data_IF_461355293476
#
_entry.id   IF_461355293476
#
_cell.length_a   1.000
_cell.length_b   1.000
_cell.length_c   1.000
_cell.angle_alpha   90.00
_cell.angle_beta   90.00
_cell.angle_gamma   90.00
#
_symmetry.space_group_name_H-M   'P 1'
#
loop_
_entity.id
_entity.type
_entity.pdbx_description
1 polymer ?
#
# COMPACT_ATOMS: atom_id res chain seq x y z
N UNK A 1 17.51 11.40 -18.70
CA UNK A 1 17.23 9.78 -19.04
C UNK A 1 16.53 9.29 -19.72
N UNK A 2 16.53 8.28 -20.86
CA UNK A 2 15.75 7.47 -21.43
C UNK A 2 14.77 6.60 -20.74
N UNK A 3 13.40 6.71 -20.70
CA UNK A 3 13.04 6.00 -19.92
C UNK A 3 12.47 4.84 -20.27
N UNK A 4 12.32 3.19 -19.80
CA UNK A 4 12.09 1.77 -20.18
C UNK A 4 10.75 1.73 -20.81
N UNK A 5 11.16 1.39 -21.82
CA UNK A 5 9.59 0.75 -22.83
C UNK A 5 8.72 -0.48 -22.08
N UNK A 6 9.54 -1.29 -21.63
CA UNK A 6 8.54 -2.22 -21.68
C UNK A 6 7.71 -2.64 -20.57
N UNK A 7 7.40 -1.54 -19.33
CA UNK A 7 6.47 -1.23 -18.73
C UNK A 7 5.53 0.20 -18.86
N UNK A 8 6.08 0.73 -19.94
CA UNK A 8 4.85 1.82 -20.29
C UNK A 8 4.35 0.61 -21.79
N UNK A 9 5.10 0.13 -22.29
CA UNK A 9 3.97 -0.57 -23.70
C UNK A 9 3.12 -1.22 -23.10
N UNK A 10 3.67 -2.32 -21.88
CA UNK A 10 2.89 -3.23 -21.38
C UNK A 10 1.31 -2.65 -20.65
N UNK A 11 1.36 -1.43 -20.11
CA UNK A 11 0.66 -0.57 -18.98
C UNK A 11 -0.42 0.56 -20.30
N UNK A 12 -0.13 0.27 -21.35
CA UNK A 12 -0.38 2.00 -22.14
C UNK A 12 -0.35 3.10 -21.50
N UNK A 13 0.97 3.36 -20.74
CA UNK A 13 1.23 4.82 -20.09
C UNK A 13 2.50 5.48 -20.95
N UNK A 14 2.56 6.73 -20.96
CA UNK A 14 3.81 7.32 -21.48
C UNK A 14 4.80 7.10 -20.85
N UNK A 15 4.34 7.07 -19.51
CA UNK A 15 5.49 7.36 -18.30
C UNK A 15 5.92 6.22 -17.54
N UNK A 16 6.77 5.36 -17.14
CA UNK A 16 6.42 4.00 -16.45
C UNK A 16 7.03 4.41 -14.97
N UNK A 17 5.90 5.38 -14.43
CA UNK A 17 5.42 5.91 -13.17
C UNK A 17 4.33 5.67 -12.52
N UNK A 18 3.96 5.00 -11.60
CA UNK A 18 3.24 4.29 -10.96
C UNK A 18 2.50 5.16 -9.41
N UNK A 19 1.99 5.46 -9.21
CA UNK A 19 0.99 6.43 -7.63
C UNK A 19 0.84 4.94 -6.94
N UNK A 20 1.28 4.76 -5.81
CA UNK A 20 1.22 3.27 -5.10
C UNK A 20 0.02 3.84 -4.32
N UNK A 21 -0.82 2.24 -4.84
CA UNK A 21 -2.20 2.22 -3.97
C UNK A 21 -1.80 2.26 -2.45
N UNK A 22 -2.26 3.55 -1.80
CA UNK A 22 -1.80 3.73 -0.51
C UNK A 22 -3.33 3.62 0.22
N UNK A 23 -3.85 2.33 0.77
CA UNK A 23 -5.55 2.71 1.64
C UNK A 23 -5.60 3.34 2.52
N UNK A 24 -6.53 4.07 2.55
CA UNK A 24 -6.91 5.62 3.49
C UNK A 24 -6.24 6.43 3.55
N UNK A 25 -5.32 6.82 1.95
CA UNK A 25 -4.32 8.30 1.40
C UNK A 25 -5.16 8.47 0.02
N UNK A 26 -5.14 7.27 -1.34
CA UNK A 26 -5.49 7.01 -2.69
C UNK A 26 -7.16 7.29 -2.55
N UNK A 27 -7.28 8.45 -3.24
CA UNK A 27 -8.84 8.61 -3.71
C UNK A 27 -8.79 8.57 -4.98
N UNK A 28 -9.93 7.78 -5.80
CA UNK A 28 -10.75 8.26 -6.85
C UNK A 28 -9.83 9.40 -7.73
N UNK A 29 -9.93 10.31 -7.06
CA UNK A 29 -8.99 11.82 -7.25
C UNK A 29 -7.32 11.60 -7.54
N UNK A 30 -6.71 11.11 -6.84
CA UNK A 30 -5.56 11.04 -6.99
C UNK A 30 -5.36 10.12 -8.07
N UNK A 31 -6.09 8.97 -8.42
CA UNK A 31 -6.20 8.05 -9.51
C UNK A 31 -5.97 8.53 -10.51
N UNK A 32 -7.46 9.40 -10.80
CA UNK A 32 -7.24 9.93 -11.85
C UNK A 32 -5.86 11.09 -12.22
N UNK A 33 -5.82 11.60 -11.36
CA UNK A 33 -4.72 12.38 -11.64
C UNK A 33 -3.39 11.78 -11.63
N UNK A 34 -2.96 11.00 -11.34
CA UNK A 34 -1.94 10.31 -12.17
C UNK A 34 -1.85 9.74 -13.37
N UNK A 35 -3.42 8.97 -13.72
CA UNK A 35 -3.79 8.67 -15.16
C UNK A 35 -3.30 10.04 -15.93
N UNK A 36 -3.85 10.92 -15.48
CA UNK A 36 -3.17 12.43 -16.43
C UNK A 36 -2.71 12.93 -16.68
N UNK A 37 -1.46 12.66 -15.67
CA UNK A 37 -0.04 12.71 -16.25
C UNK A 37 0.84 11.91 -16.74
N UNK A 38 -0.31 10.66 -17.60
CA UNK A 38 0.07 9.97 -18.36
C UNK A 38 1.30 8.94 -17.79
N UNK A 39 1.01 8.62 -16.51
CA UNK A 39 1.26 7.51 -15.19
C UNK A 39 0.36 6.92 -15.44
N UNK A 40 0.81 5.44 -14.48
CA UNK A 40 -0.54 4.30 -13.72
C UNK A 40 -0.60 5.29 -12.54
N UNK A 41 -2.22 5.37 -12.57
CA UNK A 41 -2.87 5.66 -11.34
C UNK A 41 -3.58 4.26 -10.45
N UNK A 42 -3.31 4.32 -9.25
CA UNK A 42 -3.64 2.75 -8.55
C UNK A 42 -4.81 3.36 -7.26
N UNK A 43 -5.72 2.67 -7.60
CA UNK A 43 -6.61 2.69 -6.58
C UNK A 43 -6.73 1.80 -5.93
N UNK A 44 -6.87 2.29 -4.15
CA UNK A 44 -6.26 0.83 -3.52
C UNK A 44 -7.55 0.27 -2.65
N UNK A 45 -8.35 -0.66 -3.15
CA UNK A 45 -9.59 -1.32 -2.57
C UNK A 45 -8.86 -2.18 -1.62
N UNK A 46 -7.84 -2.96 -1.00
CA UNK A 46 -7.56 -3.45 0.16
C UNK A 46 -8.31 -4.53 0.26
N UNK A 47 -9.24 -4.53 1.09
CA UNK A 47 -9.88 -5.77 1.84
C UNK A 47 -11.28 -5.03 1.96
N UNK A 48 -11.40 -4.12 1.20
CA UNK A 48 -13.21 -3.67 0.95
C UNK A 48 -13.94 -4.51 0.46
N UNK A 49 -15.40 -4.76 0.68
CA UNK A 49 -16.91 -5.11 0.09
C UNK A 49 -16.55 -5.16 -1.56
N UNK A 50 -16.87 -6.42 -1.95
CA UNK A 50 -17.50 -5.52 -3.63
C UNK A 50 -18.14 -4.37 -3.87
N UNK A 51 -19.47 -4.20 -2.96
CA UNK A 51 -20.16 -2.73 -2.89
C UNK A 51 -19.14 -1.61 -3.25
N UNK A 52 -18.35 -1.80 -1.90
CA UNK A 52 -17.62 -0.50 -1.40
C UNK A 52 -16.53 -0.39 -2.80
N UNK A 53 -16.25 -1.66 -3.45
CA UNK A 53 -15.04 -2.17 -4.92
C UNK A 53 -16.09 -1.20 -6.08
N UNK A 54 -16.84 -1.62 -6.19
CA UNK A 54 -17.61 -0.83 -6.92
C UNK A 54 -17.96 0.38 -7.28
N UNK A 55 -18.05 0.95 -6.30
CA UNK A 55 -18.61 2.33 -5.94
C UNK A 55 -17.54 2.95 -6.39
N UNK A 56 -16.04 2.43 -5.75
CA UNK A 56 -14.55 3.60 -5.58
C UNK A 56 -14.47 3.53 -7.07
N UNK A 57 -14.54 2.04 -7.92
CA UNK A 57 -14.08 1.90 -9.29
C UNK A 57 -15.05 3.02 -10.27
N UNK A 58 -16.59 2.89 -10.36
CA UNK A 58 -17.14 4.11 -10.66
C UNK A 58 -16.88 5.46 -10.65
N UNK A 59 -16.51 5.74 -9.49
CA UNK A 59 -16.25 6.91 -8.71
C UNK A 59 -14.99 7.39 -9.76
N UNK A 60 -13.77 6.38 -10.04
CA UNK A 60 -12.65 6.89 -10.55
C UNK A 60 -12.93 6.72 -11.98
N UNK A 61 -13.82 5.94 -12.81
CA UNK A 61 -13.99 6.07 -14.31
C UNK A 61 -14.84 7.28 -14.74
N UNK A 62 -15.68 7.62 -13.87
CA UNK A 62 -16.21 9.65 -14.38
C UNK A 62 -15.08 10.58 -14.08
N UNK A 63 -14.16 10.24 -13.56
CA UNK A 63 -12.69 11.14 -13.31
C UNK A 63 -11.83 10.93 -14.71
N UNK A 64 -11.74 9.95 -15.27
CA UNK A 64 -10.78 9.58 -16.17
C UNK A 64 -11.36 8.29 -17.18
N UNK A 65 -10.99 8.66 -18.34
CA UNK A 65 -10.96 7.49 -19.29
C UNK A 65 -9.72 6.59 -19.81
N UNK A 66 -8.69 6.55 -18.93
CA UNK A 66 -7.39 6.22 -18.96
C UNK A 66 -7.82 4.93 -17.90
N UNK A 67 -6.77 4.02 -18.61
CA UNK A 67 -6.51 2.41 -17.64
C UNK A 67 -6.03 3.35 -16.40
N UNK A 68 -6.62 2.63 -15.00
CA UNK A 68 -5.81 2.61 -13.53
C UNK A 68 -5.96 0.93 -13.27
N UNK A 69 -4.86 0.61 -12.13
CA UNK A 69 -4.73 -0.11 -11.60
C UNK A 69 -5.51 -0.01 -10.19
N UNK A 70 -6.09 -1.46 -10.01
CA UNK A 70 -6.88 -1.44 -8.85
C UNK A 70 -5.76 -2.51 -7.86
N UNK A 71 -6.16 -2.19 -6.79
CA UNK A 71 -4.87 -3.39 -5.36
C UNK A 71 -5.92 -3.51 -4.46
N UNK A 72 -5.49 -5.16 -4.28
CA UNK A 72 -6.20 -5.76 -3.51
C UNK A 72 -5.26 -6.32 -2.44
N UNK A 73 -5.70 -7.15 -1.38
CA UNK A 73 -4.64 -8.12 -0.55
C UNK A 73 -5.55 -8.97 -0.44
N UNK A 74 -4.37 -9.91 -0.72
CA UNK A 74 -3.98 -11.74 -0.86
C UNK A 74 -3.12 -11.65 0.14
N UNK A 75 -4.58 -12.14 1.45
CA UNK A 75 -4.12 -12.51 2.28
C UNK A 75 -4.65 -13.82 3.46
N UNK A 76 -3.98 -14.30 4.12
CA UNK A 76 -4.46 -15.94 4.84
C UNK A 76 -5.39 -15.15 5.93
N UNK A 77 -6.39 -15.08 6.20
CA UNK A 77 -7.56 -15.20 7.39
C UNK A 77 -7.48 -16.30 8.38
N UNK A 78 -6.87 -16.12 9.35
CA UNK A 78 -6.46 -17.13 10.29
C UNK A 78 -7.86 -17.09 11.06
N UNK A 79 -7.62 -18.72 11.53
CA UNK A 79 -9.28 -19.31 12.05
C UNK A 79 -9.27 -18.31 13.21
N UNK A 80 -10.41 -18.56 13.85
CA UNK A 80 -10.99 -18.36 14.99
C UNK A 80 -10.90 -18.90 16.53
N UNK A 81 -9.89 -19.60 16.48
CA UNK A 81 -9.29 -20.06 17.90
C UNK A 81 -9.85 -19.90 19.03
N UNK A 82 -9.75 -20.69 20.10
CA UNK A 82 -10.07 -20.00 21.58
C UNK A 82 -8.83 -18.93 22.03
N UNK A 83 -7.68 -19.61 21.83
CA UNK A 83 -6.58 -18.51 21.73
C UNK A 83 -6.81 -17.32 21.55
N UNK A 84 -7.37 -17.06 20.41
CA UNK A 84 -7.36 -16.25 19.82
C UNK A 84 -8.84 -15.22 20.24
N UNK A 85 -9.69 -16.24 20.36
CA UNK A 85 -10.63 -15.35 21.63
C UNK A 85 -10.56 -14.56 22.39
N UNK A 86 -9.53 -15.17 23.41
CA UNK A 86 -9.11 -14.86 24.52
C UNK A 86 -8.26 -13.40 24.79
N UNK A 87 -7.26 -13.71 23.43
CA UNK A 87 -6.38 -12.32 22.73
C UNK A 87 -6.83 -11.10 22.67
N UNK A 88 -7.89 -11.63 21.89
CA UNK A 88 -9.01 -10.16 21.08
C UNK A 88 -10.05 -9.80 22.09
N UNK A 89 -10.34 -10.41 23.44
CA UNK A 89 -10.92 -10.13 24.27
C UNK A 89 -9.59 -8.95 25.57
N UNK A 90 -8.97 -9.37 25.80
CA UNK A 90 -8.02 -8.64 26.44
C UNK A 90 -6.91 -7.71 25.88
N UNK A 91 -7.29 -7.61 24.25
CA UNK A 91 -6.73 -6.52 23.47
C UNK A 91 -7.92 -5.39 23.51
N UNK A 92 -8.91 -6.18 22.86
CA UNK A 92 -9.80 -5.10 23.18
C UNK A 92 -9.83 -4.29 24.67
N UNK A 93 -9.87 -4.99 25.70
CA UNK A 93 -9.88 -4.03 26.99
C UNK A 93 -8.81 -3.34 27.35
N UNK A 94 -7.62 -3.94 27.03
CA UNK A 94 -6.19 -2.68 26.89
C UNK A 94 -6.42 -1.64 25.89
N UNK A 95 -6.80 -1.27 24.67
CA UNK A 95 -6.90 -0.53 24.07
C UNK A 95 -8.59 0.48 24.37
N UNK A 96 -9.47 -0.12 24.75
CA UNK A 96 -10.57 0.74 25.39
C UNK A 96 -9.82 1.51 26.94
N UNK A 97 -9.15 0.90 27.85
CA UNK A 97 -8.27 1.70 28.57
C UNK A 97 -7.46 2.80 28.23
N UNK A 98 -6.51 2.31 27.32
CA UNK A 98 -5.63 3.24 26.85
C UNK A 98 -6.61 4.36 26.46
N UNK A 99 -7.66 4.57 25.43
CA UNK A 99 -8.60 5.11 25.23
C UNK A 99 -9.28 6.52 25.92
N UNK A 100 -9.56 5.40 27.11
CA UNK A 100 -10.06 5.95 28.45
C UNK A 100 -9.13 6.89 29.23
N UNK A 101 -7.79 6.68 29.11
CA UNK A 101 -6.78 7.69 29.79
C UNK A 101 -6.52 8.39 28.89
N UNK A 102 -6.66 8.73 27.68
CA UNK A 102 -6.33 9.75 27.13
C UNK A 102 -7.48 10.48 26.52
N UNK A 103 -8.73 10.31 27.13
CA UNK A 103 -10.04 11.09 27.03
C UNK A 103 -10.36 10.99 25.19
N UNK A 104 -10.29 9.48 25.27
CA UNK A 104 -11.25 9.58 24.07
C UNK A 104 -11.90 8.16 24.06
N UNK A 105 -13.23 8.61 23.73
CA UNK A 105 -14.40 7.48 23.55
C UNK A 105 -14.55 6.68 22.40
N UNK A 106 -14.38 5.48 22.55
CA UNK A 106 -14.46 5.11 21.33
C UNK A 106 -15.76 3.40 21.75
N UNK A 107 -16.29 2.73 21.18
CA UNK A 107 -17.06 1.52 21.38
C UNK A 107 -15.97 0.46 20.24
N UNK A 108 -15.78 -0.35 20.58
CA UNK A 108 -15.18 -1.31 20.07
C UNK A 108 -15.89 -2.33 19.60
N UNK A 109 -16.00 -2.98 18.76
CA UNK A 109 -16.67 -3.98 18.61
C UNK A 109 -16.38 -5.41 19.20
N UNK A 110 -17.12 -6.27 19.21
CA UNK A 110 -16.86 -7.50 19.60
C UNK A 110 -16.49 -8.83 18.31
N UNK A 111 -15.71 -9.54 18.60
CA UNK A 111 -14.81 -11.01 17.63
C UNK A 111 -15.97 -11.06 16.56
N UNK A 112 -17.45 -11.16 16.75
CA UNK A 112 -18.39 -11.91 16.51
C UNK A 112 -19.23 -10.99 15.21
N UNK A 113 -18.69 -9.32 15.40
CA UNK A 113 -19.28 -8.60 14.45
C UNK A 113 -18.20 -7.95 13.56
N UNK A 114 -16.78 -8.23 13.91
CA UNK A 114 -15.77 -8.52 13.03
C UNK A 114 -16.16 -8.85 11.40
N UNK A 115 -16.26 -8.11 10.29
CA UNK A 115 -16.45 -8.49 8.97
C UNK A 115 -14.90 -8.12 8.61
N UNK A 116 -14.78 -9.18 8.24
CA UNK A 116 -13.53 -9.79 6.95
C UNK A 116 -13.83 -10.52 5.59
N UNK A 117 -13.51 -9.71 4.60
CA UNK A 117 -14.11 -9.65 3.12
C UNK A 117 -12.67 -10.80 2.72
N UNK A 118 -13.10 -11.56 1.76
CA UNK A 118 -12.00 -12.28 1.12
C UNK A 118 -11.74 -11.09 -0.31
N UNK A 119 -10.57 -11.60 -0.69
CA UNK A 119 -10.36 -10.98 -2.28
C UNK A 119 -11.24 -11.93 -3.11
N UNK A 120 -11.45 -12.93 -3.06
CA UNK A 120 -12.52 -13.66 -4.19
C UNK A 120 -13.22 -12.87 -4.14
N UNK A 121 -14.22 -12.14 -3.38
CA UNK A 121 -15.79 -11.36 -3.89
C UNK A 121 -15.15 -9.86 -4.78
N UNK A 122 -14.04 -9.59 -4.87
CA UNK A 122 -13.35 -8.70 -5.12
C UNK A 122 -13.04 -9.20 -6.15
N UNK A 123 -12.61 -10.42 -6.97
CA UNK A 123 -12.22 -10.52 -8.40
C UNK A 123 -13.43 -10.34 -9.31
N UNK A 124 -14.59 -11.01 -8.56
CA UNK A 124 -15.73 -10.77 -9.85
C UNK A 124 -16.60 -9.38 -10.17
N UNK A 125 -16.00 -8.68 -9.11
CA UNK A 125 -16.15 -7.16 -9.25
C UNK A 125 -15.72 -6.74 -10.17
N UNK A 126 -14.29 -6.76 -9.92
CA UNK A 126 -13.09 -6.28 -11.09
C UNK A 126 -13.26 -7.01 -12.24
N UNK A 127 -13.62 -8.17 -12.54
CA UNK A 127 -14.24 -8.49 -14.11
C UNK A 127 -15.52 -7.72 -14.44
N UNK A 128 -16.47 -7.75 -13.93
CA UNK A 128 -17.94 -7.04 -14.05
C UNK A 128 -17.79 -5.54 -13.90
N UNK A 129 -16.63 -4.90 -13.64
CA UNK A 129 -16.63 -3.48 -13.94
C UNK A 129 -15.24 -3.22 -14.94
N UNK A 130 -14.92 -4.33 -15.49
CA UNK A 130 -13.88 -4.12 -16.44
C UNK A 130 -12.33 -3.31 -16.35
N UNK A 131 -12.15 -3.86 -14.91
CA UNK A 131 -10.66 -2.81 -14.80
C UNK A 131 -9.27 -4.41 -15.68
N UNK A 132 -8.43 -3.28 -16.38
CA UNK A 132 -7.58 -3.92 -16.95
C UNK A 132 -6.36 -4.26 -16.02
N UNK A 133 -5.92 -3.75 -14.98
CA UNK A 133 -4.60 -3.57 -14.58
C UNK A 133 -5.27 -3.59 -13.10
N UNK A 134 -4.58 -5.61 -12.42
CA UNK A 134 -4.94 -5.51 -11.04
C UNK A 134 -3.56 -5.59 -10.68
N UNK A 135 -2.52 -4.73 -9.03
CA UNK A 135 -2.21 -5.49 -8.50
C UNK A 135 -2.39 -5.99 -7.02
N UNK A 136 -1.37 -6.61 -6.42
CA UNK A 136 -1.64 -7.20 -5.34
C UNK A 136 -0.58 -7.48 -4.36
N UNK A 137 -0.85 -7.69 -3.10
CA UNK A 137 0.19 -7.55 -1.94
C UNK A 137 -0.34 -8.65 -1.20
N UNK A 138 0.84 -8.92 -0.22
CA UNK A 138 0.21 -10.01 0.89
C UNK A 138 0.25 -11.65 0.97
N UNK A 139 0.53 -11.53 -0.20
CA UNK A 139 0.50 -13.14 -0.86
C UNK A 139 0.43 -13.22 -2.34
N UNK A 140 0.30 -14.43 -2.94
CA UNK A 140 0.11 -14.79 -4.20
C UNK A 140 -0.98 -15.22 -4.19
N UNK A 141 -1.79 -14.35 -5.49
CA UNK A 141 -3.14 -15.36 -5.81
C UNK A 141 -3.11 -16.78 -5.97
N UNK A 142 -4.24 -17.19 -6.07
CA UNK A 142 -4.11 -18.93 -6.46
C UNK A 142 -4.75 -18.96 -7.33
N UNK A 143 -4.57 -19.88 -8.02
CA UNK A 143 -4.34 -20.82 -9.20
C UNK A 143 -5.55 -20.33 -10.06
N UNK A 144 -7.08 -20.19 -9.48
CA UNK A 144 -7.84 -20.14 -9.84
C UNK A 144 -8.51 -19.07 -10.47
N UNK A 145 -7.99 -17.89 -9.44
CA UNK A 145 -8.17 -16.48 -9.52
C UNK A 145 -7.35 -15.89 -10.76
N UNK A 146 -6.05 -16.53 -10.99
CA UNK A 146 -4.87 -16.18 -11.80
C UNK A 146 -5.59 -16.54 -13.07
N UNK A 147 -5.78 -17.95 -12.89
CA UNK A 147 -6.72 -18.35 -14.28
C UNK A 147 -7.97 -17.10 -14.82
N UNK A 148 -8.91 -17.31 -13.84
CA UNK A 148 -10.10 -16.37 -14.31
C UNK A 148 -9.69 -14.64 -14.82
N UNK A 149 -8.98 -14.08 -14.26
CA UNK A 149 -8.33 -12.88 -14.31
C UNK A 149 -7.44 -12.89 -15.97
N UNK A 150 -6.57 -13.76 -16.12
CA UNK A 150 -5.70 -13.81 -17.60
C UNK A 150 -6.60 -14.54 -18.69
N UNK A 151 -7.89 -15.15 -18.29
CA UNK A 151 -9.17 -15.29 -19.29
C UNK A 151 -9.64 -13.91 -19.88
N UNK A 152 -9.73 -12.61 -18.45
CA UNK A 152 -10.69 -11.66 -19.42
C UNK A 152 -9.05 -10.55 -19.67
N UNK A 153 -7.94 -11.00 -19.82
CA UNK A 153 -6.68 -10.16 -20.11
C UNK A 153 -6.16 -9.26 -19.17
N UNK A 154 -6.85 -9.00 -17.89
CA UNK A 154 -6.04 -8.41 -17.12
C UNK A 154 -4.32 -8.47 -16.47
N UNK A 155 -4.10 -7.46 -16.58
CA UNK A 155 -2.44 -7.44 -16.22
C UNK A 155 -2.06 -7.75 -14.80
N UNK A 156 -1.70 -8.57 -14.42
CA UNK A 156 -1.48 -8.55 -13.03
C UNK A 156 0.36 -8.27 -12.57
N UNK A 157 0.11 -7.62 -11.47
CA UNK A 157 1.14 -6.95 -10.72
C UNK A 157 1.26 -7.22 -9.16
N UNK A 158 2.55 -8.63 -9.32
CA UNK A 158 2.51 -8.82 -8.09
C UNK A 158 3.37 -7.89 -6.71
N UNK A 159 3.04 -7.73 -5.72
CA UNK A 159 4.69 -7.28 -4.75
C UNK A 159 5.29 -8.02 -4.02
N UNK A 160 6.64 -8.08 -4.05
CA UNK A 160 7.62 -8.73 -3.53
C UNK A 160 8.76 -8.26 -2.63
N UNK A 161 9.37 -9.25 -1.12
CA UNK A 161 9.62 -8.23 -0.83
C UNK A 161 11.22 -9.06 -0.80
N UNK A 162 11.17 -10.71 -1.02
CA UNK A 162 12.56 -11.50 -1.45
C UNK A 162 12.76 -12.03 -2.52
N UNK A 163 13.50 -12.65 -2.99
CA UNK A 163 13.90 -13.22 -3.94
C UNK A 163 13.09 -14.39 -4.37
N UNK A 164 12.91 -15.26 -2.90
CA UNK A 164 11.79 -16.15 -3.45
C UNK A 164 10.33 -16.03 -3.44
N UNK A 165 10.11 -14.89 -2.90
CA UNK A 165 8.28 -14.34 -3.36
C UNK A 165 8.51 -13.96 -5.06
N UNK A 166 9.47 -13.12 -5.86
CA UNK A 166 9.52 -12.86 -6.54
C UNK A 166 9.65 -13.96 -7.56
N UNK A 167 10.22 -15.10 -7.58
CA UNK A 167 10.42 -16.53 -8.25
C UNK A 167 9.03 -16.57 -8.03
N UNK A 168 8.35 -17.37 -7.08
CA UNK A 168 6.75 -17.62 -6.77
C UNK A 168 5.78 -17.08 -8.01
N UNK A 169 5.98 -15.39 -7.89
CA UNK A 169 5.22 -14.49 -8.53
C UNK A 169 5.83 -15.16 -10.42
N UNK A 170 6.95 -15.22 -10.40
CA UNK A 170 6.92 -15.49 -11.74
C UNK A 170 6.52 -16.73 -12.35
N UNK A 171 6.73 -18.35 -11.35
CA UNK A 171 6.26 -19.09 -11.61
C UNK A 171 4.56 -19.17 -11.74
N UNK A 172 3.73 -18.29 -11.01
CA UNK A 172 2.51 -18.48 -11.35
C UNK A 172 2.11 -17.68 -13.08
N UNK A 173 3.17 -16.82 -13.33
CA UNK A 173 2.72 -16.05 -14.76
C UNK A 173 2.31 -15.05 -14.19
N UNK A 174 2.59 -14.30 -13.04
CA UNK A 174 2.18 -12.88 -13.34
C UNK A 174 3.14 -11.67 -14.32
N UNK A 175 2.38 -11.18 -14.70
CA UNK A 175 3.07 -9.70 -15.58
C UNK A 175 4.31 -9.70 -15.39
N UNK A 176 4.09 -8.37 -14.01
CA UNK A 176 4.45 -7.76 -13.47
C UNK A 176 5.15 -7.90 -12.34
N UNK A 177 6.22 -7.68 -11.63
CA UNK A 177 6.69 -7.74 -10.58
C UNK A 177 6.80 -6.17 -9.89
N UNK A 178 6.37 -5.65 -8.96
CA UNK A 178 6.87 -5.22 -8.05
C UNK A 178 7.64 -5.05 -6.75
N UNK A 179 9.14 -4.76 -6.83
CA UNK A 179 10.29 -5.36 -5.59
C UNK A 179 10.14 -3.83 -4.65
N UNK A 180 9.34 -4.26 -3.65
CA UNK A 180 9.18 -3.33 -2.48
C UNK A 180 10.77 -3.34 -1.32
N UNK A 181 11.30 -2.22 -1.39
CA UNK A 181 12.42 -2.06 -0.83
C UNK A 181 12.32 -1.99 0.76
N UNK A 182 12.70 -2.45 1.98
CA UNK A 182 12.62 -2.31 3.49
C UNK A 182 12.52 -0.86 3.40
N UNK A 183 12.75 0.27 2.99
CA UNK A 183 12.61 1.34 3.07
C UNK A 183 11.29 2.10 2.41
N UNK A 184 10.72 1.24 1.60
CA UNK A 184 8.84 1.88 1.36
C UNK A 184 8.30 2.29 2.33
N UNK A 185 7.29 2.94 2.27
CA UNK A 185 6.48 3.29 3.73
C UNK A 185 4.95 2.74 3.66
N UNK A 186 4.40 2.66 4.60
CA UNK A 186 2.91 1.32 4.40
C UNK A 186 3.52 -0.10 4.81
N UNK A 187 2.41 -0.82 4.29
CA UNK A 187 3.03 -2.25 5.11
C UNK A 187 3.67 -3.11 4.10
N UNK A 188 4.32 -3.56 4.70
CA UNK A 188 5.47 -5.24 3.98
C UNK A 188 4.42 -5.72 3.22
N UNK A 189 4.92 -5.80 2.08
CA UNK A 189 4.15 -6.51 0.70
C UNK A 189 4.58 -8.33 1.60
N UNK A 190 5.47 -8.64 2.27
CA UNK A 190 5.58 -9.93 2.26
C UNK A 190 4.59 -11.10 2.53
N UNK A 191 4.80 -12.00 1.91
CA UNK A 191 3.85 -13.41 2.16
C UNK A 191 4.04 -14.02 3.59
N UNK A 192 5.18 -14.30 4.00
CA UNK A 192 5.05 -14.61 5.29
C UNK A 192 4.99 -13.55 6.57
N UNK A 193 4.13 -13.53 7.36
CA UNK A 193 3.93 -12.46 8.27
C UNK A 193 4.89 -12.47 9.53
N UNK A 194 5.59 -13.72 9.73
CA UNK A 194 6.51 -14.21 10.80
C UNK A 194 7.69 -14.00 10.36
N UNK A 195 7.77 -13.43 9.55
CA UNK A 195 9.30 -13.49 8.76
C UNK A 195 9.58 -12.25 8.00
N UNK A 196 9.42 -11.23 8.26
CA UNK A 196 9.99 -9.65 7.64
C UNK A 196 11.48 -9.81 6.99
N UNK A 197 11.72 -10.03 5.75
CA UNK A 197 13.19 -9.43 5.27
C UNK A 197 13.40 -8.36 5.85
N UNK A 198 14.48 -8.05 6.14
CA UNK A 198 14.97 -6.62 6.30
C UNK A 198 15.75 -6.39 5.30
N UNK A 199 15.56 -6.50 4.36
CA UNK A 199 16.87 -6.37 3.00
C UNK A 199 16.70 -5.14 2.53
N UNK A 200 17.61 -4.39 2.05
CA UNK A 200 18.02 -2.98 1.73
C UNK A 200 17.57 -2.94 0.30
N UNK A 201 16.51 -2.03 -0.18
CA UNK A 201 15.48 -2.07 -1.56
C UNK A 201 17.03 -2.01 -2.41
N UNK A 202 17.96 -1.30 -2.77
CA UNK A 202 19.17 -1.38 -3.87
C UNK A 202 19.37 -2.99 -4.43
N UNK A 203 19.77 -3.44 -2.93
CA UNK A 203 20.45 -5.24 -2.87
C UNK A 203 19.41 -6.02 -3.39
N UNK A 204 18.18 -5.69 -2.59
CA UNK A 204 16.80 -6.64 -3.21
C UNK A 204 16.91 -6.71 -4.91
N UNK A 205 16.38 -5.24 -5.26
CA UNK A 205 16.44 -5.00 -6.67
C UNK A 205 16.92 -5.59 -7.39
N UNK A 206 18.34 -5.60 -7.29
CA UNK A 206 19.72 -6.17 -7.91
C UNK A 206 19.21 -7.57 -7.74
N UNK A 207 19.08 -8.16 -6.85
CA UNK A 207 19.60 -9.97 -6.66
C UNK A 207 17.61 -10.44 -7.20
N UNK A 208 16.75 -9.69 -7.30
CA UNK A 208 15.58 -10.17 -7.54
C UNK A 208 15.61 -9.90 -9.28
N UNK A 209 16.35 -8.62 -9.88
CA UNK A 209 16.62 -8.82 -11.55
C UNK A 209 17.26 -9.97 -11.85
N UNK A 210 18.53 -9.87 -11.20
CA UNK A 210 19.85 -11.56 -11.82
C UNK A 210 18.63 -12.60 -11.07
N UNK A 211 17.32 -12.63 -10.90
CA UNK A 211 16.65 -13.91 -10.21
C UNK A 211 15.55 -14.69 -11.12
N UNK A 212 15.05 -12.97 -12.13
CA UNK A 212 13.94 -13.53 -12.59
C UNK A 212 13.76 -12.62 -13.98
N UNK A 213 13.06 -12.79 -15.00
CA UNK A 213 12.62 -12.63 -16.21
C UNK A 213 11.45 -11.79 -16.60
N UNK A 214 10.82 -11.71 -15.62
CA UNK A 214 9.49 -10.98 -15.31
C UNK A 214 9.71 -9.21 -14.99
N UNK A 215 9.36 -8.36 -16.02
CA UNK A 215 9.22 -7.06 -16.02
C UNK A 215 9.15 -6.52 -14.34
N UNK A 216 10.36 -5.69 -13.82
CA UNK A 216 10.13 -5.09 -12.66
C UNK A 216 9.83 -3.94 -12.67
N UNK A 217 9.14 -3.35 -11.63
CA UNK A 217 8.54 -1.77 -10.96
C UNK A 217 9.22 -2.36 -9.58
N UNK A 218 10.19 -0.76 -8.89
CA UNK A 218 10.96 -0.97 -8.18
C UNK A 218 9.82 0.53 -7.23
N UNK A 219 9.68 0.19 -5.91
CA UNK A 219 9.11 0.80 -5.15
C UNK A 219 9.99 0.82 -3.17
N UNK A 220 10.07 2.07 -2.84
CA UNK A 220 10.87 2.59 -1.88
C UNK A 220 11.74 3.34 -2.70
N UNK A 221 11.84 4.38 -1.59
CA UNK A 221 12.90 5.63 -1.71
C UNK A 221 12.69 6.44 -2.96
N UNK A 222 11.41 6.13 -4.10
CA UNK A 222 11.45 7.11 -5.27
C UNK A 222 10.83 8.32 -5.47
N UNK A 223 11.85 9.24 -5.33
CA UNK A 223 10.87 10.81 -4.65
C UNK A 223 11.60 11.61 -5.37
N UNK A 224 12.55 11.43 -6.63
CA UNK A 224 13.51 12.42 -7.63
C UNK A 224 14.55 11.69 -8.59
N UNK A 225 14.74 12.09 -9.57
CA UNK A 225 15.61 11.50 -10.19
C UNK A 225 16.41 10.91 -10.27
N UNK A 226 17.55 11.54 -9.85
CA UNK A 226 18.69 10.30 -9.25
C UNK A 226 18.33 9.01 -8.59
N UNK A 227 16.96 9.12 -7.74
CA UNK A 227 16.58 7.73 -7.13
C UNK A 227 16.07 7.03 -8.11
N UNK A 228 15.49 7.42 -9.34
CA UNK A 228 14.62 6.74 -10.10
C UNK A 228 16.55 6.26 -10.84
N UNK A 229 16.95 6.84 -11.42
CA UNK A 229 17.89 6.68 -12.04
C UNK A 229 19.24 5.28 -11.57
N UNK A 230 19.19 5.48 -10.35
CA UNK A 230 19.57 4.48 -9.77
C UNK A 230 19.12 2.97 -9.72
N UNK A 231 17.65 3.30 -9.65
CA UNK A 231 16.97 1.99 -9.57
C UNK A 231 16.80 1.10 -11.00
N UNK A 232 16.54 2.25 -12.08
CA UNK A 232 16.73 1.64 -13.32
C UNK A 232 18.14 1.05 -14.10
N UNK A 233 19.37 1.75 -12.97
CA UNK A 233 20.57 1.03 -13.50
C UNK A 233 20.88 -0.35 -12.85
N UNK A 234 19.94 -0.93 -11.52
CA UNK A 234 19.95 -1.82 -10.95
C UNK A 234 18.37 -2.67 -11.73
N UNK A 235 18.06 -2.60 -12.85
CA UNK A 235 16.99 -3.57 -13.90
C UNK A 235 16.12 -3.13 -12.98
N UNK A 236 15.48 -2.00 -12.79
CA UNK A 236 14.03 -1.10 -12.71
C UNK A 236 13.85 -0.99 -13.70
N UNK A 237 12.05 -1.73 -14.30
CA UNK A 237 11.89 -0.84 -15.77
C UNK A 237 10.74 -0.07 -15.22
N UNK A 238 9.94 0.14 -14.20
CA UNK A 238 8.83 1.14 -13.84
C UNK A 238 9.60 1.38 -12.19
N UNK A 239 8.73 2.49 -11.85
CA UNK A 239 9.26 3.52 -10.34
C UNK A 239 7.49 3.16 -9.93
N UNK A 240 7.25 3.31 -8.50
CA UNK A 240 6.74 3.34 -7.89
C UNK A 240 6.29 4.35 -7.12
N UNK A 241 5.96 5.85 -6.61
CA UNK A 241 6.16 6.30 -5.46
C UNK A 241 4.83 6.71 -5.02
N UNK A 242 5.16 6.77 -3.72
CA UNK A 242 4.17 6.60 -2.63
C UNK A 242 4.24 8.32 -1.57
N UNK A 243 5.18 8.27 -1.33
CA UNK A 243 5.40 9.15 0.21
C UNK A 243 5.67 10.95 -0.51
N UNK A 244 5.86 10.62 -1.74
CA UNK A 244 6.04 11.99 -2.33
C UNK A 244 4.44 12.98 -2.38
N UNK A 245 3.66 12.08 -3.10
CA UNK A 245 2.07 11.74 -2.77
C UNK A 245 1.34 12.16 -1.91
N UNK A 246 1.85 11.88 -0.16
CA UNK A 246 1.06 11.77 0.70
C UNK A 246 0.12 13.19 1.02
N UNK A 247 0.85 14.39 0.90
CA UNK A 247 0.31 15.57 1.13
C UNK A 247 -0.27 16.13 -0.07
N UNK A 248 0.03 15.56 -1.29
CA UNK A 248 -0.84 16.28 -2.22
C UNK A 248 -2.36 17.00 -2.19
N UNK A 249 -2.94 17.17 -3.19
CA UNK A 249 -4.87 17.95 -2.96
C UNK A 249 -5.61 17.07 -2.64
N UNK A 250 -5.39 16.04 -3.67
CA UNK A 250 -6.36 14.82 -3.57
C UNK A 250 -6.02 13.84 -2.56
N UNK A 251 -4.95 13.73 -1.64
CA UNK A 251 -4.65 12.80 -0.88
C UNK A 251 -5.94 12.95 0.33
N UNK A 252 -6.22 11.63 1.09
CA UNK A 252 -7.28 12.22 2.38
C UNK A 252 -6.98 12.13 3.21
N UNK A 253 -5.10 12.35 3.65
CA UNK A 253 -4.89 12.99 5.17
C UNK A 253 -5.34 14.22 4.98
N UNK A 254 -5.84 14.29 6.46
CA UNK A 254 -6.43 15.92 6.86
C UNK A 254 -5.26 16.87 7.07
N UNK A 255 -5.49 18.01 7.09
CA UNK A 255 -4.83 19.11 7.29
C UNK A 255 -3.65 18.33 8.65
N UNK A 256 -4.01 18.43 9.57
CA UNK A 256 -3.21 17.73 11.08
C UNK A 256 -1.99 16.75 10.30
N UNK A 257 -2.89 15.61 9.45
CA UNK A 257 -1.59 14.76 9.41
C UNK A 257 -0.55 14.80 8.51
N UNK A 258 -0.98 15.74 7.24
CA UNK A 258 0.03 16.68 6.73
C UNK A 258 0.95 17.61 7.38
N UNK A 259 0.49 18.26 8.38
CA UNK A 259 1.14 19.17 9.39
C UNK A 259 2.40 18.46 9.74
N UNK A 260 1.43 17.33 10.52
CA UNK A 260 2.84 16.10 11.01
C UNK A 260 4.23 15.55 9.58
N UNK A 261 3.62 15.84 8.79
CA UNK A 261 4.98 15.29 7.79
C UNK A 261 6.15 15.92 7.90
N UNK A 262 5.62 17.65 7.90
CA UNK A 262 6.29 18.59 7.70
C UNK A 262 7.56 18.51 8.93
N UNK A 263 7.28 18.07 9.91
CA UNK A 263 7.88 17.89 11.44
C UNK A 263 8.03 16.31 11.36
N UNK A 264 8.62 15.96 10.74
CA UNK A 264 9.05 14.46 11.06
C UNK A 264 10.73 14.63 10.87
N UNK A 265 11.47 13.72 11.72
CA UNK A 265 12.90 13.16 11.19
C UNK A 265 13.17 11.90 11.08
N UNK A 266 14.33 11.99 10.41
CA UNK A 266 14.39 9.96 10.06
C UNK A 266 14.67 9.11 11.44
N UNK A 267 14.67 9.39 12.46
CA UNK A 267 14.48 8.80 13.80
C UNK A 267 12.86 7.88 14.32
N UNK A 268 12.13 9.52 13.75
CA UNK A 268 10.00 9.51 13.90
C UNK A 268 9.97 8.14 13.06
N UNK A 269 10.82 7.54 11.85
CA UNK A 269 10.02 6.45 11.10
C UNK A 269 10.20 5.15 11.56
N UNK A 270 9.65 4.32 11.87
CA UNK A 270 9.20 3.32 12.43
C UNK A 270 8.92 1.95 11.45
N UNK A 271 9.17 0.69 11.82
CA UNK A 271 8.58 -0.39 11.67
C UNK A 271 7.55 -0.99 12.52
N UNK A 272 5.95 -1.10 12.48
CA UNK A 272 5.38 -1.46 13.45
C UNK A 272 4.48 -2.38 12.74
N UNK A 273 3.83 -3.27 13.86
CA UNK A 273 2.14 -3.95 13.61
C UNK A 273 1.55 -3.39 14.41
N UNK A 274 1.76 -2.96 15.57
CA UNK A 274 0.52 -2.57 16.21
C UNK A 274 -0.62 -1.93 15.94
N UNK A 275 -0.77 -1.26 14.37
CA UNK A 275 -2.38 -0.61 14.29
C UNK A 275 -2.81 -1.92 13.72
N UNK A 276 -2.37 -2.73 12.77
CA UNK A 276 -3.12 -3.60 12.15
C UNK A 276 -3.00 -5.19 12.16
N UNK A 277 -1.59 -5.18 12.84
CA UNK A 277 -1.11 -7.23 12.81
C UNK A 277 -0.22 -7.61 12.01
N UNK A 278 -0.33 -6.65 10.95
CA UNK A 278 1.07 -6.82 9.92
C UNK A 278 2.40 -5.20 10.06
N UNK A 279 3.26 -5.82 9.47
CA UNK A 279 4.39 -4.87 10.20
C UNK A 279 4.04 -3.65 8.53
N UNK A 280 4.08 -2.35 9.13
CA UNK A 280 4.01 -1.19 8.38
C UNK A 280 5.17 -0.08 8.78
N UNK A 281 5.88 0.31 7.81
CA UNK A 281 6.73 1.81 8.15
C UNK A 281 5.72 3.19 7.99
N UNK A 282 5.94 3.46 9.21
CA UNK A 282 5.10 4.81 9.71
C UNK A 282 5.79 5.51 10.31
N UNK A 283 5.12 6.83 11.04
CA UNK A 283 5.95 7.53 11.85
C UNK A 283 5.66 7.21 13.17
N UNK A 284 6.08 7.03 14.42
CA UNK A 284 6.00 6.83 15.86
C UNK A 284 5.14 7.61 16.17
N UNK A 285 4.17 7.39 17.09
CA UNK A 285 3.50 8.02 17.82
C UNK A 285 2.99 7.56 19.45
N UNK A 286 2.69 7.55 20.19
CA UNK A 286 1.88 7.35 21.57
C UNK A 286 1.26 6.09 21.94
N UNK A 287 0.55 5.94 20.56
CA UNK A 287 -0.40 4.43 20.66
C UNK A 287 0.61 3.28 20.03
N UNK A 288 1.54 3.72 19.16
CA UNK A 288 2.61 2.79 18.70
C UNK A 288 3.55 2.25 19.85
N UNK A 289 4.04 3.56 20.77
CA UNK A 289 5.00 3.29 21.67
C UNK A 289 4.60 2.36 22.92
N UNK A 290 3.46 2.46 22.99
CA UNK A 290 2.96 1.86 24.22
C UNK A 290 2.32 0.24 23.79
N UNK A 291 1.92 -0.03 22.32
CA UNK A 291 1.45 -1.39 22.10
C UNK A 291 2.78 -2.58 21.71
N UNK A 292 3.50 -1.80 20.62
CA UNK A 292 4.72 -2.39 20.17
C UNK A 292 5.54 -2.65 21.22
N UNK A 293 6.29 -4.48 20.66
CA UNK A 293 6.46 -5.32 21.90
C UNK A 293 5.05 -5.83 23.12
N UNK A 294 4.23 -5.68 23.18
CA UNK A 294 3.29 -6.38 23.97
C UNK A 294 2.73 -7.29 23.57
N UNK A 295 1.94 -8.33 24.43
CA UNK A 295 1.52 -9.62 23.99
C UNK A 295 -0.23 -9.46 22.71
N UNK A 296 -0.69 -8.20 23.51
CA UNK A 296 -1.70 -7.52 22.82
C UNK A 296 -1.95 -7.45 21.29
N UNK A 297 -0.74 -7.45 20.37
CA UNK A 297 -0.84 -7.41 18.98
C UNK A 297 -1.81 -8.52 18.45
N UNK A 298 -2.86 -8.22 18.08
CA UNK A 298 -3.41 -9.62 17.17
C UNK A 298 -3.09 -9.54 16.04
N UNK A 299 -3.21 -10.74 15.15
CA UNK A 299 -2.97 -11.34 13.61
C UNK A 299 -3.82 -10.47 12.79
N UNK A 300 -2.93 -10.08 11.58
CA UNK A 300 -3.98 -9.49 10.66
C UNK A 300 -4.82 -10.47 9.80
N UNK A 301 -6.46 -9.74 10.02
CA UNK A 301 -6.88 -8.50 9.77
C UNK A 301 -7.72 -7.96 11.39
N UNK A 302 -7.56 -9.11 12.13
CA UNK A 302 -8.43 -8.63 13.45
C UNK A 302 -7.89 -7.46 13.98
N UNK A 303 -6.63 -6.97 14.13
CA UNK A 303 -5.81 -6.05 15.12
C UNK A 303 -6.44 -4.83 14.04
N UNK A 304 -6.71 -5.08 12.91
CA UNK A 304 -6.86 -3.86 12.00
C UNK A 304 -8.05 -3.25 12.18
N UNK A 305 -8.81 -4.31 12.04
CA UNK A 305 -10.35 -4.01 12.51
C UNK A 305 -10.34 -3.51 13.68
N UNK A 306 -10.05 -4.24 14.80
CA UNK A 306 -10.30 -3.56 15.90
C UNK A 306 -9.55 -2.40 16.37
N UNK A 307 -8.59 -1.92 15.83
CA UNK A 307 -8.07 -0.21 16.13
C UNK A 307 -8.94 0.32 15.15
N UNK A 308 -9.80 -0.20 13.84
CA UNK A 308 -10.61 1.32 13.24
C UNK A 308 -11.03 2.42 13.89
N UNK A 309 -11.67 1.25 14.76
CA UNK A 309 -12.64 2.79 15.16
C UNK A 309 -11.94 3.82 16.42
N UNK A 310 -10.95 3.58 17.08
CA UNK A 310 -9.25 4.22 17.51
C UNK A 310 -9.02 5.43 17.10
N UNK A 311 -8.70 4.51 15.85
CA UNK A 311 -8.41 5.65 14.79
C UNK A 311 -9.41 6.75 13.68
N UNK A 312 -10.21 5.99 13.84
CA UNK A 312 -11.81 7.12 13.60
C UNK A 312 -11.99 8.13 14.14
N UNK A 313 -11.99 7.91 15.49
CA UNK A 313 -12.33 8.87 16.31
C UNK A 313 -11.27 9.85 16.30
N UNK A 314 -9.75 9.55 16.59
CA UNK A 314 -8.73 10.15 16.86
C UNK A 314 -8.56 10.78 15.54
N UNK A 315 -9.01 10.67 14.60
CA UNK A 315 -9.03 11.46 13.58
C UNK A 315 -10.06 12.94 13.35
N UNK A 316 -10.60 12.59 14.15
CA UNK A 316 -12.02 13.34 14.47
C UNK A 316 -11.73 14.25 15.13
N UNK A 317 -10.98 14.11 16.51
CA UNK A 317 -10.15 15.05 17.49
C UNK A 317 -8.74 15.77 16.95
N UNK A 318 -8.45 14.97 15.64
CA UNK A 318 -7.19 15.94 15.03
C UNK A 318 -5.92 14.94 16.09
N UNK A 319 -6.01 14.19 16.58
CA UNK A 319 -5.27 13.43 17.28
C UNK A 319 -4.14 12.81 17.10
N UNK A 320 -2.59 13.29 16.54
CA UNK A 320 -1.80 12.35 15.79
C UNK A 320 -1.00 11.24 16.82
N UNK A 321 -1.38 11.63 18.45
CA UNK A 321 -0.94 9.87 18.73
C UNK A 321 -1.73 8.85 18.60
N UNK A 322 -2.71 8.96 18.27
CA UNK A 322 -3.38 7.56 17.63
C UNK A 322 -4.04 7.41 16.19
N UNK A 323 -3.36 8.18 15.56
CA UNK A 323 -3.77 7.87 13.50
C UNK A 323 -2.57 6.78 13.81
N UNK A 324 -2.75 6.31 12.23
CA UNK A 324 -1.65 5.26 11.87
C UNK A 324 -1.36 6.71 10.26
N UNK A 325 -0.16 7.10 10.16
CA UNK A 325 0.51 8.09 9.14
C UNK A 325 1.78 7.03 8.84
N UNK A 326 1.73 6.39 7.08
CA UNK A 326 2.60 5.70 6.66
C UNK A 326 3.28 6.45 6.05
N UNK A 327 4.64 6.43 5.99
CA UNK A 327 5.48 6.96 5.44
C UNK A 327 6.89 6.16 5.59
N UNK A 328 7.51 6.26 4.15
CA UNK A 328 8.68 6.04 3.86
C UNK A 328 9.81 6.48 4.26
N UNK A 329 11.12 6.09 4.36
CA UNK A 329 12.12 6.56 4.78
C UNK A 329 12.32 7.90 3.74
N UNK A 330 12.81 8.47 3.08
CA UNK A 330 12.61 9.55 2.25
C UNK A 330 11.12 10.59 2.38
N UNK A 331 11.84 11.37 3.36
CA UNK A 331 11.12 12.38 4.01
C UNK A 331 11.15 14.02 3.87
N UNK A 332 11.90 13.96 2.99
CA UNK A 332 12.33 15.64 2.84
C UNK A 332 11.51 15.93 1.42
N UNK A 333 10.09 15.91 0.84
CA UNK A 333 9.97 16.44 -0.88
C UNK A 333 8.63 16.02 -0.39
N UNK A 334 7.40 16.67 0.55
CA UNK A 334 6.19 16.57 0.50
C UNK A 334 5.87 17.75 -0.11
N UNK A 335 5.07 17.57 -0.78
CA UNK A 335 4.31 18.49 -1.88
C UNK A 335 2.88 18.26 -1.61
N UNK A 336 2.19 20.08 -1.31
CA UNK A 336 0.83 20.09 -1.19
C UNK A 336 0.34 20.80 -2.97
N UNK A 337 0.97 20.67 -4.08
CA UNK A 337 0.33 20.90 -5.46
C UNK A 337 -0.38 19.76 -5.71
N UNK A 338 -1.34 19.24 -6.51
CA UNK A 338 -1.74 18.23 -7.22
C UNK A 338 -1.03 17.28 -7.43
N UNK A 339 -1.45 16.18 -7.26
CA UNK A 339 -1.12 14.92 -7.50
C UNK A 339 0.16 14.75 -9.32
N UNK A 340 -1.07 15.34 -10.76
CA UNK A 340 -0.48 15.76 -11.15
C UNK A 340 0.71 16.44 -11.78
N UNK A 341 0.83 17.54 -10.87
CA UNK A 341 1.89 17.84 -10.68
C UNK A 341 3.16 17.78 -10.31
N UNK A 342 3.14 17.53 -9.01
CA UNK A 342 4.39 16.24 -8.45
C UNK A 342 4.38 15.41 -9.37
N UNK A 343 3.87 14.56 -9.92
CA UNK A 343 4.36 13.78 -11.17
C UNK A 343 4.91 14.24 -12.14
N UNK A 344 3.96 15.40 -12.77
CA UNK A 344 4.80 16.10 -13.72
C UNK A 344 5.99 16.83 -14.00
N UNK A 345 6.13 17.47 -12.68
CA UNK A 345 7.68 18.05 -12.28
C UNK A 345 8.80 16.50 -11.86
N UNK A 346 8.18 15.38 -11.51
CA UNK A 346 9.30 14.52 -11.39
C UNK A 346 9.99 13.76 -12.53
N UNK A 347 9.21 14.09 -13.93
CA UNK A 347 8.65 13.49 -15.05
C UNK A 347 10.01 14.79 -15.67
N UNK A 348 10.14 15.57 -15.58
CA UNK A 348 10.63 17.26 -16.06
C UNK A 348 12.35 16.93 -15.16
N UNK A 349 12.09 16.32 -14.10
CA UNK A 349 13.56 16.07 -13.24
C UNK A 349 14.13 15.12 -14.07
N UNK A 350 13.68 14.44 -14.44
CA UNK A 350 13.87 12.77 -15.27
C UNK A 350 14.39 13.02 -16.67
N UNK A 351 13.88 13.90 -17.18
CA UNK A 351 13.87 14.38 -18.73
C UNK A 351 15.09 15.28 -18.81
N UNK A 352 15.34 16.13 -17.97
CA UNK A 352 16.92 17.27 -17.66
C UNK A 352 18.24 16.40 -17.55
N UNK A 353 17.86 15.16 -16.77
CA UNK A 353 19.24 14.13 -16.30
C UNK A 353 19.94 13.37 -18.28
#
# INVERSE_FOLDING_TARGET
MIWPEKISEKLNIKYPLIQAPMFGVSTPKMTSKAANANCLGSLALADLSADQSIQLIRETKKLTDKDFAVNIFVHNIPDITDSLKEKFVKTKHWIEKLAQKNNIEINLPDLENIKVNSYHEQIDTIIQENCRIVSFTFGNLDDKSIQKLKEENIILIGTCTSVEEALALERSGIDIICVQGIEAGGHRGTFNVDNIHQIGGLSLLSQVYDSVKTPLIYAGGMYKASTLLAAKNLGAQGFQVGSILLASQESSLKPFEKERLKSINEKDIILTNSFSGRYARGISNKYIQMMDNTEYILPYPYQNKLTQELRRISKTLNNVDFVSIWVGQSIHRYSELSTEEILKKLISEVECM
#
